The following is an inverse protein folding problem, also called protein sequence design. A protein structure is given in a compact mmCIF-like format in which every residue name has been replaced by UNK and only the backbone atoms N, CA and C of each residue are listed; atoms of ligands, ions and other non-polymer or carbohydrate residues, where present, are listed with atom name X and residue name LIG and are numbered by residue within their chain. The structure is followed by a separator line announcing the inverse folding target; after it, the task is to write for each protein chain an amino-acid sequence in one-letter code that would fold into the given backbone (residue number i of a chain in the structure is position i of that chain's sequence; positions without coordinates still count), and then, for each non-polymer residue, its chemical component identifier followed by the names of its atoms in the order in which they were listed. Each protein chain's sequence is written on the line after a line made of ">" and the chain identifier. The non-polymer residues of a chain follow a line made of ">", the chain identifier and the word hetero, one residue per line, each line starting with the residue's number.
data_IF_517788361503
#
_entry.id   IF_517788361503
#
_cell.length_a   1.000
_cell.length_b   1.000
_cell.length_c   1.000
_cell.angle_alpha   90.00
_cell.angle_beta   90.00
_cell.angle_gamma   90.00
#
_symmetry.space_group_name_H-M   'P 1'
#
loop_
_entity.id
_entity.type
_entity.pdbx_description
1 polymer ?
#
# COMPACT_ATOMS: atom_id res chain seq x y z
N UNK A 1 20.97 14.97 9.65
CA UNK A 1 20.81 13.28 9.45
C UNK A 1 21.72 13.19 8.31
N UNK A 2 22.47 11.79 8.66
CA UNK A 2 23.46 11.87 7.18
C UNK A 2 22.36 11.04 6.49
N UNK A 3 22.72 10.72 5.21
CA UNK A 3 21.51 9.79 3.93
C UNK A 3 21.75 8.20 4.15
N UNK A 4 22.36 7.75 5.10
CA UNK A 4 22.41 6.58 5.64
C UNK A 4 21.33 6.35 6.87
N UNK A 5 21.46 7.09 7.78
CA UNK A 5 20.55 6.91 8.91
C UNK A 5 19.36 7.21 8.66
N UNK A 6 19.14 7.99 7.28
CA UNK A 6 17.63 8.12 6.68
C UNK A 6 17.39 7.00 6.00
N UNK A 7 17.70 6.16 5.65
CA UNK A 7 17.59 4.75 4.70
C UNK A 7 17.53 3.88 5.67
N UNK A 8 18.53 4.15 7.31
CA UNK A 8 17.77 2.78 8.27
C UNK A 8 16.45 3.34 8.80
N UNK A 9 16.00 4.49 9.02
CA UNK A 9 15.22 4.80 9.72
C UNK A 9 13.38 4.29 8.66
N UNK A 10 13.86 4.19 7.18
CA UNK A 10 13.11 4.11 6.23
C UNK A 10 12.61 2.62 6.21
N UNK A 11 13.84 1.49 5.75
CA UNK A 11 13.75 0.32 5.38
C UNK A 11 14.19 -0.38 7.02
N UNK A 12 14.45 -0.25 8.40
CA UNK A 12 14.77 -0.84 8.90
C UNK A 12 13.41 -1.51 9.64
N UNK A 13 13.34 -3.02 10.05
CA UNK A 13 12.07 -3.56 10.35
C UNK A 13 11.42 -3.12 12.37
N UNK A 14 10.73 -3.12 12.44
CA UNK A 14 10.42 -3.15 14.20
C UNK A 14 10.35 -4.75 14.59
N UNK A 15 9.30 -5.66 13.79
CA UNK A 15 9.43 -6.84 14.45
C UNK A 15 9.76 -7.67 13.68
N UNK A 16 10.99 -8.59 14.62
CA UNK A 16 11.78 -9.38 13.20
C UNK A 16 11.98 -10.67 13.69
N UNK A 17 10.72 -11.28 14.70
CA UNK A 17 10.38 -12.85 14.47
C UNK A 17 9.68 -13.67 15.01
N UNK A 18 9.38 -15.01 14.89
CA UNK A 18 8.20 -15.50 15.96
C UNK A 18 7.07 -15.59 15.22
N UNK A 19 5.80 -15.43 15.30
CA UNK A 19 4.49 -15.32 15.14
C UNK A 19 4.28 -14.03 14.53
N UNK A 20 4.79 -13.05 15.00
CA UNK A 20 4.43 -12.11 15.00
C UNK A 20 4.77 -11.18 12.98
N UNK A 21 6.19 -11.59 13.09
CA UNK A 21 7.20 -11.69 12.07
C UNK A 21 6.53 -12.49 11.37
N UNK A 22 5.71 -13.54 11.45
CA UNK A 22 5.11 -14.18 9.87
C UNK A 22 3.85 -13.93 9.94
N UNK A 23 2.89 -13.15 11.02
CA UNK A 23 1.68 -12.49 10.87
C UNK A 23 2.11 -11.12 9.61
N UNK A 24 2.87 -10.53 10.00
CA UNK A 24 3.19 -9.26 9.35
C UNK A 24 3.71 -9.30 7.87
N UNK A 25 4.29 -10.60 7.61
CA UNK A 25 4.52 -11.02 6.34
C UNK A 25 2.86 -11.60 5.72
N UNK A 26 2.19 -12.59 6.14
CA UNK A 26 1.35 -12.30 5.77
C UNK A 26 0.04 -11.57 5.05
N UNK A 27 -0.06 -10.98 6.11
CA UNK A 27 -0.64 -9.13 6.15
C UNK A 27 -0.52 -8.64 4.77
N UNK A 28 0.86 -8.35 4.36
CA UNK A 28 1.67 -7.43 3.75
C UNK A 28 1.64 -7.96 2.27
N UNK A 29 1.97 -9.77 2.05
CA UNK A 29 2.00 -10.45 0.77
C UNK A 29 0.11 -10.43 0.45
N UNK A 30 -0.47 -10.66 1.17
CA UNK A 30 -2.16 -10.65 1.04
C UNK A 30 -2.89 -9.49 0.50
N UNK A 31 -2.21 -8.42 1.48
CA UNK A 31 -2.96 -6.70 1.06
C UNK A 31 -2.14 -6.61 -0.49
N UNK A 32 -0.66 -6.90 -0.55
CA UNK A 32 -0.06 -6.97 -1.96
C UNK A 32 -0.82 -7.17 -2.97
N UNK A 33 -0.91 -8.17 -2.59
CA UNK A 33 -1.99 -9.25 -4.00
C UNK A 33 -2.97 -8.44 -4.02
N UNK A 34 -3.64 -8.22 -3.06
CA UNK A 34 -5.50 -7.35 -3.27
C UNK A 34 -5.32 -5.82 -3.94
N UNK A 35 -3.97 -5.14 -3.82
CA UNK A 35 -3.86 -3.94 -3.95
C UNK A 35 -3.15 -4.69 -5.94
N UNK A 36 -2.51 -5.13 -6.11
CA UNK A 36 -2.02 -5.22 -7.70
C UNK A 36 -3.18 -5.52 -8.30
N UNK A 37 -3.85 -6.91 -7.54
CA UNK A 37 -5.48 -6.65 -8.57
C UNK A 37 -6.35 -6.00 -8.83
N UNK A 38 -6.51 -5.43 -7.56
CA UNK A 38 -7.47 -3.94 -7.57
C UNK A 38 -6.89 -2.72 -8.54
N UNK A 39 -5.79 -2.77 -8.30
CA UNK A 39 -4.64 -1.53 -9.71
C UNK A 39 -4.85 -2.18 -10.88
N UNK A 40 -4.83 -3.49 -11.50
CA UNK A 40 -4.95 -3.63 -12.47
C UNK A 40 -6.09 -3.52 -13.12
N UNK A 41 -6.95 -3.96 -12.31
CA UNK A 41 -8.59 -4.11 -12.36
C UNK A 41 -8.86 -2.99 -12.93
N UNK A 42 -8.32 -1.85 -12.60
CA UNK A 42 -8.65 -0.63 -12.91
C UNK A 42 -8.29 0.27 -14.44
N UNK A 43 -7.54 -0.54 -14.89
CA UNK A 43 -6.49 -0.16 -16.55
C UNK A 43 -7.48 -1.67 -17.22
N UNK A 44 -8.22 -2.82 -16.87
CA UNK A 44 -8.90 -3.75 -17.40
C UNK A 44 -10.49 -2.92 -17.68
N UNK A 45 -11.15 -2.29 -16.47
CA UNK A 45 -11.98 -1.61 -16.46
C UNK A 45 -12.44 -0.27 -16.26
N UNK A 46 -11.32 0.27 -17.57
CA UNK A 46 -11.08 1.64 -17.65
C UNK A 46 -12.13 2.77 -17.13
N UNK A 47 -13.32 2.67 -18.36
CA UNK A 47 -14.01 3.46 -18.69
C UNK A 47 -14.69 3.82 -17.36
N UNK A 48 -15.70 2.56 -17.11
CA UNK A 48 -16.12 2.41 -15.94
C UNK A 48 -15.88 2.62 -14.76
N UNK A 49 -14.48 3.00 -14.48
CA UNK A 49 -13.48 3.20 -13.49
C UNK A 49 -13.44 4.51 -13.06
N UNK A 50 -13.26 5.49 -14.93
CA UNK A 50 -13.62 6.33 -14.60
C UNK A 50 -15.27 7.73 -14.43
N UNK A 51 -16.00 6.36 -14.55
CA UNK A 51 -17.47 6.83 -14.22
C UNK A 51 -17.49 6.92 -13.12
N UNK A 52 -16.97 5.77 -12.33
CA UNK A 52 -17.31 5.80 -11.01
C UNK A 52 -16.84 6.96 -10.27
N UNK A 53 -15.28 7.12 -10.50
CA UNK A 53 -14.65 7.99 -9.90
C UNK A 53 -15.07 9.85 -9.85
N UNK A 54 -15.81 10.04 -11.26
CA UNK A 54 -16.65 11.44 -11.12
C UNK A 54 -17.62 11.29 -10.18
N UNK A 55 -18.68 10.12 -10.15
CA UNK A 55 -19.74 9.53 -9.48
C UNK A 55 -19.04 10.05 -8.00
N UNK A 56 -18.01 10.40 -7.82
CA UNK A 56 -17.59 10.13 -6.15
C UNK A 56 -16.95 11.88 -6.40
N UNK A 57 -17.36 12.67 -7.04
CA UNK A 57 -16.64 14.00 -6.88
C UNK A 57 -15.58 13.53 -7.24
N UNK A 58 -14.45 13.25 -7.64
CA UNK A 58 -13.46 13.00 -7.61
C UNK A 58 -12.81 14.26 -9.11
N UNK A 59 -12.12 14.70 -8.64
CA UNK A 59 -12.00 16.04 -9.84
C UNK A 59 -10.89 15.39 -10.58
N UNK A 60 -10.55 15.91 -12.05
CA UNK A 60 -9.89 14.78 -12.99
C UNK A 60 -9.63 13.49 -13.25
N UNK A 61 -10.93 12.79 -13.15
CA UNK A 61 -11.49 11.24 -12.89
C UNK A 61 -10.24 10.14 -13.54
N UNK A 62 -9.80 10.61 -14.88
CA UNK A 62 -9.36 10.30 -15.87
C UNK A 62 -7.99 9.84 -15.28
N UNK A 63 -6.87 11.39 -14.68
CA UNK A 63 -6.40 11.00 -14.13
C UNK A 63 -5.93 10.49 -12.79
N UNK A 64 -6.82 10.55 -11.85
CA UNK A 64 -6.58 9.75 -10.74
C UNK A 64 -7.36 8.79 -10.67
N UNK A 65 -7.51 7.79 -11.62
CA UNK A 65 -8.17 6.20 -11.86
C UNK A 65 -6.16 5.92 -12.24
N UNK A 66 -5.87 6.83 -13.01
CA UNK A 66 -4.56 5.70 -13.89
C UNK A 66 -3.55 6.49 -12.53
N UNK A 67 -3.38 7.24 -11.84
CA UNK A 67 -2.73 7.23 -10.73
C UNK A 67 -2.64 6.20 -9.36
N UNK A 68 -4.21 6.27 -9.27
CA UNK A 68 -4.44 5.38 -8.55
C UNK A 68 -3.80 3.85 -8.71
N UNK A 69 -4.70 3.22 -9.89
CA UNK A 69 -4.44 2.49 -10.70
C UNK A 69 -2.82 2.09 -10.88
N UNK A 70 -2.32 2.89 -10.86
CA UNK A 70 -0.62 2.30 -10.88
C UNK A 70 0.33 2.54 -9.38
N UNK A 71 -0.73 3.24 -8.67
CA UNK A 71 -0.13 2.99 -6.88
C UNK A 71 -0.45 1.65 -6.42
N UNK A 72 -1.58 1.11 -6.94
CA UNK A 72 -1.63 0.33 -6.26
C UNK A 72 -1.38 -0.91 -6.88
N UNK A 73 -1.36 -0.98 -8.11
CA UNK A 73 -0.46 -2.00 -8.91
C UNK A 73 0.90 -2.20 -8.62
N UNK A 74 1.60 -0.92 -8.43
CA UNK A 74 2.96 -0.83 -8.57
C UNK A 74 3.65 -1.40 -7.10
N UNK A 75 2.85 -0.38 -5.99
CA UNK A 75 2.70 -0.95 -4.75
C UNK A 75 2.86 -1.52 -3.73
N UNK A 76 1.67 -2.42 -4.66
CA UNK A 76 1.18 -3.73 -4.26
C UNK A 76 2.14 -4.52 -4.82
N UNK A 77 2.75 -4.28 -5.69
CA UNK A 77 3.89 -5.08 -6.26
C UNK A 77 5.43 -5.00 -5.13
N UNK A 78 5.02 -3.94 -4.52
CA UNK A 78 6.42 -3.61 -3.75
C UNK A 78 6.06 -4.27 -2.08
N UNK A 79 5.21 -4.18 -2.17
CA UNK A 79 4.45 -5.13 -0.75
C UNK A 79 5.12 -6.65 -0.83
N UNK A 80 4.49 -7.02 -1.71
CA UNK A 80 4.38 -8.47 -2.10
C UNK A 80 6.16 -8.55 -2.09
N UNK A 81 6.78 -7.93 -3.15
CA UNK A 81 8.40 -8.16 -2.65
C UNK A 81 9.54 -7.45 -1.06
N UNK A 82 8.22 -6.75 -0.35
CA UNK A 82 9.30 -6.30 0.83
C UNK A 82 10.02 -5.23 0.24
N UNK A 83 9.29 -4.48 -0.39
CA UNK A 83 10.41 -3.61 -1.06
C UNK A 83 9.63 -1.88 -0.61
N UNK A 84 10.30 -0.95 -0.16
CA UNK A 84 10.01 0.17 0.34
C UNK A 84 8.78 -0.08 0.69
N UNK A 85 8.62 -0.83 2.07
CA UNK A 85 7.26 -1.59 2.60
C UNK A 85 6.67 -0.19 3.08
N UNK A 86 7.88 0.63 4.45
CA UNK A 86 7.01 1.71 5.07
C UNK A 86 6.52 3.05 3.89
N UNK A 87 7.01 3.71 2.82
CA UNK A 87 6.73 4.61 2.24
C UNK A 87 5.38 4.09 1.68
N UNK A 88 5.63 2.96 0.95
CA UNK A 88 4.76 2.52 0.31
C UNK A 88 3.26 2.52 0.53
N UNK A 89 3.15 1.67 1.92
CA UNK A 89 2.01 1.57 2.97
C UNK A 89 1.91 2.99 3.27
N UNK A 90 2.57 4.29 3.63
CA UNK A 90 1.76 5.64 3.41
C UNK A 90 0.78 5.80 2.65
N UNK A 91 1.46 5.65 1.55
CA UNK A 91 0.81 6.20 0.07
C UNK A 91 -0.20 5.24 -0.10
N UNK A 92 -0.40 4.02 0.11
CA UNK A 92 -1.66 3.30 -0.05
C UNK A 92 -2.54 3.63 1.47
N UNK A 93 -2.14 3.72 2.04
CA UNK A 93 -2.80 4.47 3.45
C UNK A 93 -4.01 5.64 3.12
N UNK A 94 -3.24 6.46 2.55
CA UNK A 94 -3.75 8.19 2.20
C UNK A 94 -4.72 7.32 0.57
N UNK A 95 -4.12 6.87 -0.06
CA UNK A 95 -5.19 6.28 -1.08
C UNK A 95 -6.85 5.68 -0.96
N UNK A 96 -6.25 4.69 0.90
CA UNK A 96 -7.85 4.28 0.91
C UNK A 96 -8.18 4.93 1.98
N UNK A 97 -7.73 6.11 2.64
CA UNK A 97 -8.61 7.32 3.11
C UNK A 97 -9.25 8.04 2.27
N UNK A 98 -8.50 8.45 0.82
CA UNK A 98 -9.46 9.18 0.33
C UNK A 98 -10.82 8.11 -0.41
N UNK A 99 -10.53 7.09 -0.86
CA UNK A 99 -11.36 5.97 -1.14
C UNK A 99 -13.02 6.89 -0.26
N UNK A 100 -12.33 5.88 1.85
CA UNK A 100 -13.51 6.02 2.45
C UNK A 100 -14.12 7.74 2.43
N UNK A 101 -13.41 8.96 2.24
CA UNK A 101 -13.85 9.86 2.40
C UNK A 101 -14.77 10.49 1.12
N UNK A 102 -14.61 9.55 0.06
CA UNK A 102 -15.23 9.88 -1.35
C UNK A 102 -16.13 9.17 -1.81
N UNK A 103 -15.93 7.77 -2.13
CA UNK A 103 -16.82 6.82 -2.47
C UNK A 103 -17.36 6.49 -1.26
N UNK A 104 -16.59 6.19 -0.16
CA UNK A 104 -17.52 5.92 1.22
C UNK A 104 -18.84 6.75 1.63
N UNK A 105 -18.70 8.32 0.89
CA UNK A 105 -19.94 9.24 1.49
C UNK A 105 -20.99 9.38 0.18
N UNK A 106 -20.46 9.13 -0.62
CA UNK A 106 -21.12 9.43 -1.80
C UNK A 106 -22.12 7.70 -2.48
N UNK A 107 -21.24 6.89 -2.35
CA UNK A 107 -22.19 5.56 -2.51
C UNK A 107 -22.07 4.43 -1.96
N UNK A 108 -21.30 4.22 -0.33
CA UNK A 108 -21.00 3.94 0.61
C UNK A 108 -21.13 2.34 0.34
N UNK A 109 -21.84 1.07 1.01
CA UNK A 109 -21.34 0.00 0.51
C UNK A 109 -19.93 -1.09 1.07
N UNK A 110 -20.52 -1.88 1.20
CA UNK A 110 -19.32 -3.34 2.11
C UNK A 110 -17.57 -2.99 1.86
N UNK A 111 -17.67 -2.38 0.27
CA UNK A 111 -16.39 -1.95 -0.01
C UNK A 111 -15.86 -0.91 0.86
N UNK A 112 -16.34 -0.10 0.41
CA UNK A 112 -15.65 1.37 0.67
C UNK A 112 -16.19 1.91 2.46
N UNK A 113 -16.81 1.17 3.11
CA UNK A 113 -16.91 1.16 4.60
C UNK A 113 -16.95 -0.23 5.04
N UNK A 114 -16.34 -1.25 4.46
CA UNK A 114 -15.93 -2.65 5.21
C UNK A 114 -14.14 -2.65 4.76
N UNK A 115 -14.24 -2.95 3.45
CA UNK A 115 -13.02 -3.41 2.50
C UNK A 115 -11.59 -2.01 3.29
N UNK A 116 -12.23 -0.84 2.80
CA UNK A 116 -11.02 0.31 2.55
C UNK A 116 -10.78 0.55 4.25
N UNK A 117 -11.51 0.57 5.01
CA UNK A 117 -11.22 1.26 6.31
C UNK A 117 -10.19 -0.02 6.88
N UNK A 118 -10.28 -1.02 6.59
CA UNK A 118 -9.44 -2.68 7.05
C UNK A 118 -8.15 -2.37 6.27
N UNK A 119 -8.25 -2.24 4.89
CA UNK A 119 -6.91 -1.91 4.52
C UNK A 119 -6.20 -0.51 5.10
N UNK A 120 -7.00 0.51 5.09
CA UNK A 120 -6.04 1.33 5.57
C UNK A 120 -5.89 0.91 7.25
N UNK A 121 -6.52 0.41 8.25
CA UNK A 121 -5.44 0.00 9.42
C UNK A 121 -4.52 -0.78 9.05
N UNK A 122 -4.36 -2.08 8.21
CA UNK A 122 -3.20 -3.08 7.97
C UNK A 122 -2.08 -1.65 6.93
N UNK A 123 -2.61 -1.38 6.25
CA UNK A 123 -1.51 0.03 5.82
C UNK A 123 -1.05 1.02 6.90
N UNK A 124 -1.42 1.15 7.89
CA UNK A 124 -0.97 1.81 8.80
C UNK A 124 -0.11 0.89 9.86
N UNK A 125 -0.44 0.13 9.76
CA UNK A 125 0.42 -1.14 10.77
C UNK A 125 1.66 -1.39 10.16
N UNK A 126 1.38 -1.83 8.76
CA UNK A 126 2.66 -1.79 7.87
C UNK A 126 3.61 -0.38 7.45
N UNK A 127 3.27 0.45 7.63
CA UNK A 127 4.30 1.47 7.62
C UNK A 127 4.26 1.82 9.25
N UNK A 128 3.96 1.27 10.20
CA UNK A 128 4.85 1.51 11.71
C UNK A 128 5.58 0.38 11.79
N UNK A 129 5.08 -0.81 11.44
CA UNK A 129 6.44 -2.47 11.42
C UNK A 129 7.66 -2.19 10.64
N UNK A 130 7.36 -1.68 9.31
CA UNK A 130 8.01 -1.94 8.58
C UNK A 130 8.14 -3.54 7.78
N UNK A 131 9.30 -3.33 6.84
CA UNK A 131 9.64 -4.39 6.32
C UNK A 131 9.83 -5.73 7.55
N UNK A 132 9.38 -7.32 7.31
CA UNK A 132 9.77 -8.18 7.87
C UNK A 132 10.93 -8.85 7.72
N UNK A 133 11.44 -9.71 8.19
CA UNK A 133 12.97 -10.58 8.43
C UNK A 133 12.66 -11.03 6.75
N UNK A 134 11.56 -11.38 5.53
CA UNK A 134 11.65 -12.19 4.39
C UNK A 134 11.32 -10.57 3.86
N UNK A 135 11.81 -9.41 3.51
CA UNK A 135 12.00 -8.45 2.85
C UNK A 135 13.61 -7.85 2.02
N UNK A 136 12.51 -7.50 0.94
CA UNK A 136 14.19 -6.99 -0.03
C UNK A 136 14.89 -5.71 0.74
N UNK A 137 13.90 -4.64 1.52
CA UNK A 137 14.65 -4.28 1.80
C UNK A 137 15.54 -4.40 3.46
N UNK A 138 15.32 -5.60 3.95
CA UNK A 138 16.39 -6.02 5.08
C UNK A 138 17.58 -6.68 3.95
N UNK A 139 17.25 -6.95 3.18
CA UNK A 139 18.45 -7.75 2.20
C UNK A 139 19.44 -6.29 1.80
N UNK A 140 18.88 -5.10 1.52
CA UNK A 140 19.55 -3.93 0.97
C UNK A 140 20.60 -3.81 2.10
N UNK A 141 19.72 -3.56 3.25
CA UNK A 141 20.29 -2.66 4.52
C UNK A 141 21.31 -3.66 5.02
N UNK A 142 21.41 -5.15 4.81
CA UNK A 142 22.61 -6.00 4.99
C UNK A 142 23.95 -5.60 3.90
N UNK A 143 23.87 -5.24 2.87
CA UNK A 143 24.96 -5.19 1.71
C UNK A 143 25.21 -3.98 1.94
N UNK A 144 24.50 -2.87 2.46
CA UNK A 144 25.59 -1.21 2.96
C UNK A 144 26.09 -2.09 4.10
N UNK A 145 25.92 -2.80 5.20
CA UNK A 145 26.83 -3.09 6.65
C UNK A 145 28.02 -3.58 6.35
N UNK A 146 27.93 -4.44 4.92
CA UNK A 146 28.89 -5.09 4.48
C UNK A 146 30.33 -4.51 3.47
N UNK A 147 29.86 -3.22 3.27
CA UNK A 147 30.39 -2.46 1.92
C UNK A 147 31.31 -1.48 2.89
#
# INVERSE_FOLDING_TARGET
>A
MTPSALVRATLAPRADGGAVGIALLVVRVASGLFFMFTGIGKFVTFQGEVDHFAEFGIPWPTVMVVLSGLLEAVGGLCLVLGLLVRPVAIALAVNMAIAIATAGREVGGPFHLGVAPALLVLMLLLAWSGGTAWSLDRRLLSREEAA
#
